data_IF_102192595261
#
_entry.id   IF_102192595261
#
_cell.length_a   1.000
_cell.length_b   1.000
_cell.length_c   1.000
_cell.angle_alpha   90.00
_cell.angle_beta   90.00
_cell.angle_gamma   90.00
#
_symmetry.space_group_name_H-M   'P 1'
#
loop_
_entity.id
_entity.type
_entity.pdbx_description
1 polymer ?
#
# COMPACT_ATOMS: atom_id res chain seq x y z
N UNK A 1 -8.25 -5.27 -18.74
CA UNK A 1 -7.89 -4.64 -17.60
C UNK A 1 -8.68 -6.02 -16.75
N UNK A 2 -8.49 -6.31 -16.00
CA UNK A 2 -9.30 -6.95 -14.96
C UNK A 2 -9.04 -6.08 -13.71
N UNK A 3 -10.13 -6.34 -12.68
CA UNK A 3 -10.07 -5.99 -11.56
C UNK A 3 -9.54 -6.88 -10.48
N UNK A 4 -8.97 -6.64 -10.09
CA UNK A 4 -8.25 -7.22 -8.64
C UNK A 4 -7.88 -6.55 -7.34
N UNK A 5 -8.26 -7.26 -6.58
CA UNK A 5 -7.70 -6.76 -5.02
C UNK A 5 -6.04 -7.21 -5.37
N UNK A 6 -4.67 -5.73 -4.91
CA UNK A 6 -3.67 -6.24 -5.10
C UNK A 6 -2.86 -6.11 -3.76
N UNK A 7 -1.72 -6.35 -3.23
CA UNK A 7 -1.16 -6.33 -2.53
C UNK A 7 0.13 -5.05 -2.97
N UNK A 8 0.50 -4.09 -2.21
CA UNK A 8 1.63 -3.44 -2.37
C UNK A 8 2.65 -3.23 -1.11
N UNK A 9 3.74 -2.93 -0.92
CA UNK A 9 4.90 -3.23 -0.03
C UNK A 9 5.87 -1.68 -0.48
N UNK A 10 5.90 -0.80 0.51
CA UNK A 10 6.78 0.70 0.55
C UNK A 10 7.68 -0.04 2.01
N UNK A 11 8.54 0.87 1.14
CA UNK A 11 9.71 0.89 2.59
C UNK A 11 10.68 2.41 2.44
N UNK A 12 10.59 2.93 3.84
CA UNK A 12 10.77 3.77 4.04
C UNK A 12 11.60 3.74 5.80
N UNK A 13 13.18 4.38 5.38
CA UNK A 13 14.02 4.40 6.48
C UNK A 13 14.00 3.31 7.14
N UNK A 14 14.20 2.05 6.71
CA UNK A 14 13.99 0.44 7.36
C UNK A 14 13.22 0.11 7.80
N UNK A 15 12.11 0.78 7.97
CA UNK A 15 10.38 0.58 8.09
C UNK A 15 9.93 0.10 6.82
N UNK A 16 9.29 -1.14 6.68
CA UNK A 16 8.47 -1.41 5.51
C UNK A 16 6.71 -2.18 5.99
N UNK A 17 6.18 -1.44 5.12
CA UNK A 17 4.37 -1.01 5.07
C UNK A 17 4.50 -1.92 4.30
N UNK A 18 2.94 -3.14 4.50
CA UNK A 18 2.56 -4.06 3.74
C UNK A 18 1.29 -3.47 3.81
N UNK A 19 0.32 -3.19 2.19
CA UNK A 19 -1.02 -2.66 2.27
C UNK A 19 -1.49 -3.95 1.13
N UNK A 20 -2.68 -4.73 1.82
CA UNK A 20 -3.71 -5.79 1.10
C UNK A 20 -5.06 -5.45 1.03
N UNK A 21 -5.71 -5.67 -0.16
CA UNK A 21 -6.93 -5.44 -0.24
C UNK A 21 -7.42 -4.17 -1.06
N UNK A 22 -6.32 -4.23 -1.98
CA UNK A 22 -6.93 -2.33 -2.25
C UNK A 22 -7.42 -2.80 -3.73
N UNK A 23 -8.58 -2.38 -4.03
CA UNK A 23 -9.10 -2.72 -5.40
C UNK A 23 -8.28 -2.19 -6.26
N UNK A 24 -8.14 -2.53 -7.51
CA UNK A 24 -7.27 -1.48 -8.85
C UNK A 24 -7.49 -2.59 -9.87
N UNK A 25 -7.72 -1.74 -11.31
CA UNK A 25 -7.84 -2.39 -12.10
C UNK A 25 -6.06 -2.50 -12.83
N UNK A 26 -5.94 -3.98 -13.51
CA UNK A 26 -4.24 -4.45 -13.93
C UNK A 26 -4.58 -5.17 -15.26
N UNK A 27 -3.60 -4.37 -15.67
CA UNK A 27 -3.10 -4.51 -17.02
C UNK A 27 -3.08 -6.29 -17.38
N UNK A 28 -3.88 -6.97 -17.87
CA UNK A 28 -3.12 -8.51 -17.98
C UNK A 28 -2.23 -8.92 -18.95
N UNK A 29 -1.65 -7.54 -19.68
CA UNK A 29 -0.46 -7.96 -20.49
C UNK A 29 0.72 -7.54 -19.41
N UNK A 30 1.04 -6.03 -19.21
CA UNK A 30 2.21 -5.83 -19.01
C UNK A 30 2.05 -6.11 -17.16
N UNK A 31 1.14 -5.99 -16.24
CA UNK A 31 1.26 -5.93 -14.96
C UNK A 31 0.78 -4.12 -14.58
N UNK A 32 1.22 -3.53 -14.91
CA UNK A 32 0.64 -2.28 -14.81
C UNK A 32 -0.39 -2.21 -13.97
N UNK A 33 -0.51 -1.43 -12.86
CA UNK A 33 -1.73 -0.96 -11.62
C UNK A 33 -2.60 -0.15 -11.60
N UNK A 34 -3.64 0.51 -11.97
CA UNK A 34 -3.94 1.76 -12.30
C UNK A 34 -5.06 1.47 -11.33
N UNK A 35 -5.38 2.69 -10.60
CA UNK A 35 -6.05 3.03 -9.56
C UNK A 35 -7.27 3.96 -9.67
N UNK A 36 -8.39 3.75 -9.64
CA UNK A 36 -9.52 4.99 -9.78
C UNK A 36 -9.23 6.35 -9.24
N UNK A 37 -9.86 7.19 -10.06
CA UNK A 37 -9.27 8.57 -9.71
C UNK A 37 -9.46 8.62 -8.51
N UNK A 38 -8.27 9.87 -7.70
CA UNK A 38 -8.19 9.84 -6.36
C UNK A 38 -7.81 8.38 -5.50
N UNK A 39 -8.16 7.19 -5.81
CA UNK A 39 -7.67 6.22 -5.13
C UNK A 39 -5.78 6.28 -4.92
N UNK A 40 -5.08 6.41 -5.76
CA UNK A 40 -3.70 6.33 -5.63
C UNK A 40 -3.45 7.29 -4.39
N UNK A 41 -4.04 9.04 -4.52
CA UNK A 41 -3.68 9.62 -3.38
C UNK A 41 -4.23 9.14 -1.97
N UNK A 42 -5.22 8.08 -2.29
CA UNK A 42 -5.58 7.34 -0.75
C UNK A 42 -4.64 6.21 -0.21
N UNK A 43 -3.91 5.56 -1.51
CA UNK A 43 -2.99 4.70 -1.10
C UNK A 43 -1.98 5.33 -0.31
N UNK A 44 -1.49 6.65 -0.92
CA UNK A 44 -0.32 7.48 -0.24
C UNK A 44 -0.72 7.64 0.88
N UNK A 45 -1.56 8.22 1.01
CA UNK A 45 -2.60 8.42 2.81
C UNK A 45 -2.19 8.19 3.64
N UNK A 46 -2.72 6.63 3.19
CA UNK A 46 -2.78 5.49 4.24
C UNK A 46 -1.38 4.87 4.66
N UNK A 47 -0.46 5.01 3.67
CA UNK A 47 1.02 4.38 3.86
C UNK A 47 1.67 5.08 4.53
N UNK A 48 1.33 6.20 4.53
CA UNK A 48 2.14 7.57 5.37
C UNK A 48 1.81 7.70 6.83
N UNK A 49 0.46 7.24 6.98
CA UNK A 49 0.10 7.33 8.11
C UNK A 49 0.58 5.98 8.89
N UNK A 50 0.64 4.84 8.00
CA UNK A 50 1.31 3.85 8.92
C UNK A 50 2.66 3.99 8.86
N UNK A 51 3.36 4.51 8.58
CA UNK A 51 5.05 4.98 8.36
C UNK A 51 5.30 6.17 9.91
N UNK A 52 3.97 6.91 9.78
CA UNK A 52 3.81 7.72 11.21
C UNK A 52 3.89 7.16 12.54
N UNK A 53 2.99 5.91 12.38
CA UNK A 53 2.90 5.42 13.40
C UNK A 53 3.76 4.25 13.48
N UNK A 54 4.72 3.50 12.41
CA UNK A 54 5.58 3.00 12.83
C UNK A 54 7.12 3.98 13.53
N UNK A 55 6.66 5.38 13.26
CA UNK A 55 7.93 5.68 14.04
C UNK A 55 7.43 6.49 15.20
N UNK A 56 6.27 6.60 15.53
CA UNK A 56 5.94 6.70 16.96
C UNK A 56 5.99 5.99 17.72
N UNK A 57 5.73 4.67 17.35
CA UNK A 57 5.90 3.61 18.03
C UNK A 57 7.13 2.75 18.21
N UNK A 58 8.48 3.18 17.90
CA UNK A 58 9.35 2.61 17.91
C UNK A 58 9.87 1.81 17.00
N UNK A 59 9.34 1.69 15.81
CA UNK A 59 9.00 0.09 15.40
C UNK A 59 10.48 0.47 13.69
N UNK A 60 11.14 1.24 14.21
CA UNK A 60 11.94 1.74 12.96
C UNK A 60 13.10 0.40 12.76
N UNK A 61 13.03 -0.99 12.76
CA UNK A 61 13.08 -2.12 12.27
C UNK A 61 12.07 -3.08 11.75
N UNK A 62 10.92 -2.78 11.75
CA UNK A 62 9.46 -3.77 11.67
C UNK A 62 9.11 -3.64 10.05
N UNK A 63 8.20 -4.53 10.41
CA UNK A 63 7.24 -4.67 8.99
C UNK A 63 5.94 -3.98 9.74
N UNK A 64 4.68 -3.43 9.13
CA UNK A 64 4.01 -2.75 9.68
C UNK A 64 3.31 -3.40 8.21
N UNK A 65 1.97 -4.13 8.66
CA UNK A 65 1.21 -4.67 7.28
C UNK A 65 -0.01 -4.42 8.56
N UNK A 66 -1.08 -3.98 7.10
CA UNK A 66 -2.94 -3.86 7.09
C UNK A 66 -2.95 -4.43 5.88
N UNK A 67 -4.45 -5.28 6.02
CA UNK A 67 -5.53 -5.79 4.95
C UNK A 67 -6.91 -5.09 5.24
N UNK A 68 -7.42 -4.71 4.15
CA UNK A 68 -8.33 -4.07 3.84
C UNK A 68 -9.75 -5.10 3.11
N UNK A 69 -10.43 -5.61 4.21
CA UNK A 69 -11.45 -6.48 3.82
C UNK A 69 -12.82 -6.09 3.84
#
# INVERSE_FOLDING_TARGET
>A
MEEKYITQKFEREGVKVKLSGIKAEVCSKCGEIYFQPGGAQLVVSAVNSLFELAVREKQHKGTVAVSVG
#
